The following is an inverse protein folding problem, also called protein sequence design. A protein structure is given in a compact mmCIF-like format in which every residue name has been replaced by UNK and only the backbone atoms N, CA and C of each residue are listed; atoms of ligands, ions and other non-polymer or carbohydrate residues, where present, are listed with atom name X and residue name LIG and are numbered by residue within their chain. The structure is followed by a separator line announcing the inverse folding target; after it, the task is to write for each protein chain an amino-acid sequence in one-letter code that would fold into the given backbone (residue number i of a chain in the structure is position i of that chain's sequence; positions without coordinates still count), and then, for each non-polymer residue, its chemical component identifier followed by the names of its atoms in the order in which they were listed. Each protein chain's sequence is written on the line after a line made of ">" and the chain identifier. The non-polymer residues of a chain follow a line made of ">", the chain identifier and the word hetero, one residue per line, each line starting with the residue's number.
data_IF_039663927722
#
_entry.id   IF_039663927722
#
_cell.length_a   1.000
_cell.length_b   1.000
_cell.length_c   1.000
_cell.angle_alpha   90.00
_cell.angle_beta   90.00
_cell.angle_gamma   90.00
#
_symmetry.space_group_name_H-M   'P 1'
#
loop_
_entity.id
_entity.type
_entity.pdbx_description
1 polymer ?
#
# COMPACT_ATOMS: atom_id res chain seq x y z
N UNK A 1 -5.84 -1.79 -25.64
CA UNK A 1 -6.67 -0.52 -25.80
C UNK A 1 -6.78 -0.80 -24.34
N UNK A 2 -5.99 0.07 -23.83
CA UNK A 2 -6.59 -0.09 -21.76
C UNK A 2 -7.95 0.38 -21.44
N UNK A 3 -7.86 -0.94 -20.82
CA UNK A 3 -9.37 -1.00 -19.96
C UNK A 3 -9.44 0.40 -18.83
N UNK A 4 -10.81 0.50 -18.67
CA UNK A 4 -11.04 1.26 -17.66
C UNK A 4 -10.40 1.49 -16.17
N UNK A 5 -10.44 -0.20 -16.02
CA UNK A 5 -10.35 -1.11 -14.73
C UNK A 5 -8.32 -0.28 -14.45
N UNK A 6 -7.50 -0.62 -15.56
CA UNK A 6 -6.18 -0.73 -15.72
C UNK A 6 -5.79 0.78 -15.34
N UNK A 7 -6.61 1.92 -15.85
CA UNK A 7 -6.58 3.08 -15.62
C UNK A 7 -6.68 3.57 -14.39
N UNK A 8 -7.69 2.82 -14.00
CA UNK A 8 -8.28 3.15 -12.28
C UNK A 8 -6.90 2.25 -11.09
N UNK A 9 -6.07 1.26 -11.55
CA UNK A 9 -4.98 0.58 -11.08
C UNK A 9 -4.07 1.63 -10.94
N UNK A 10 -3.66 2.27 -12.31
CA UNK A 10 -2.43 3.19 -12.43
C UNK A 10 -2.86 4.62 -11.47
N UNK A 11 -4.31 5.34 -11.37
CA UNK A 11 -4.08 6.04 -10.82
C UNK A 11 -4.33 5.94 -9.21
N UNK A 12 -5.32 4.61 -8.71
CA UNK A 12 -4.60 4.68 -7.09
C UNK A 12 -3.42 4.17 -6.86
N UNK A 13 -2.93 3.45 -7.74
CA UNK A 13 -0.97 3.76 -7.54
C UNK A 13 -0.77 4.48 -7.26
N UNK A 14 -0.64 5.92 -7.97
CA UNK A 14 0.24 7.04 -8.41
C UNK A 14 -0.62 8.04 -6.95
N UNK A 15 -1.76 8.01 -6.21
CA UNK A 15 -2.27 8.03 -5.32
C UNK A 15 -1.88 7.74 -3.66
N UNK A 16 -1.56 6.84 -4.17
CA UNK A 16 -1.00 5.67 -2.89
C UNK A 16 0.57 5.95 -2.75
N UNK A 17 1.40 5.91 -4.09
CA UNK A 17 2.90 6.12 -4.36
C UNK A 17 2.81 7.76 -3.57
N UNK A 18 2.30 8.57 -3.92
CA UNK A 18 2.36 10.27 -3.29
C UNK A 18 2.33 10.39 -2.00
N UNK A 19 1.20 9.34 -1.44
CA UNK A 19 0.71 9.69 -0.27
C UNK A 19 2.13 9.03 0.89
N UNK A 20 3.19 7.69 0.19
CA UNK A 20 4.03 7.09 0.68
C UNK A 20 5.42 8.44 0.99
N UNK A 21 5.56 9.08 -0.20
CA UNK A 21 6.40 9.40 -0.95
C UNK A 21 6.56 10.49 -0.41
N UNK A 22 5.56 11.57 -0.15
CA UNK A 22 5.69 12.85 0.00
C UNK A 22 6.28 13.08 1.33
N UNK A 23 5.66 12.38 2.51
CA UNK A 23 5.94 12.42 4.14
C UNK A 23 7.58 12.50 4.04
N UNK A 24 8.05 11.01 3.22
CA UNK A 24 8.67 10.54 3.08
C UNK A 24 10.16 11.79 3.34
N UNK A 25 10.15 12.44 1.90
CA UNK A 25 10.54 13.85 1.38
C UNK A 25 10.91 14.40 2.34
N UNK A 26 9.53 15.01 2.77
CA UNK A 26 9.35 16.08 3.94
C UNK A 26 10.43 15.60 4.94
N UNK A 27 10.31 14.54 5.45
CA UNK A 27 11.19 13.99 6.93
C UNK A 27 12.72 14.06 6.61
N UNK A 28 13.45 14.07 4.96
CA UNK A 28 14.18 13.94 4.66
C UNK A 28 14.93 15.47 4.42
N UNK A 29 13.84 16.63 4.83
CA UNK A 29 14.13 17.48 4.60
C UNK A 29 13.89 18.18 2.93
N UNK A 30 13.25 17.65 2.28
CA UNK A 30 13.11 17.92 0.57
C UNK A 30 11.42 18.35 0.36
N UNK A 31 11.42 19.55 0.55
CA UNK A 31 10.22 20.23 -0.41
C UNK A 31 9.40 20.84 0.88
N UNK A 32 8.56 21.50 0.80
CA UNK A 32 7.48 22.50 1.38
C UNK A 32 6.79 21.32 2.86
N UNK A 33 6.43 22.28 3.79
CA UNK A 33 6.00 21.37 4.80
C UNK A 33 4.67 21.10 4.95
N UNK A 34 3.92 21.65 3.51
CA UNK A 34 2.57 20.57 3.09
C UNK A 34 3.06 19.23 2.87
N UNK A 35 3.65 18.41 2.30
CA UNK A 35 4.14 17.24 2.22
C UNK A 35 4.32 16.55 3.21
N UNK A 36 4.27 17.02 4.54
CA UNK A 36 4.45 16.47 5.53
C UNK A 36 3.00 15.08 5.89
N UNK A 37 1.96 15.94 4.94
CA UNK A 37 0.70 15.82 5.37
C UNK A 37 -0.10 15.36 7.00
N UNK A 38 0.55 16.43 7.89
CA UNK A 38 -0.55 16.37 9.25
C UNK A 38 -1.19 16.03 9.72
N UNK A 39 -2.57 15.85 8.12
CA UNK A 39 -3.78 16.38 8.50
C UNK A 39 -4.18 14.56 8.49
N UNK A 40 -3.65 13.51 7.94
CA UNK A 40 -3.64 12.37 7.77
C UNK A 40 -3.53 11.41 9.58
N UNK A 41 -4.40 11.09 10.03
CA UNK A 41 -4.27 10.24 11.31
C UNK A 41 -3.51 9.05 11.08
N UNK A 42 -2.43 8.26 11.80
CA UNK A 42 -2.19 7.15 11.62
C UNK A 42 -3.15 5.89 11.07
N UNK A 43 -4.31 6.23 12.22
CA UNK A 43 -5.56 5.21 12.15
C UNK A 43 -6.25 5.33 10.27
N UNK A 44 -6.12 6.61 9.90
CA UNK A 44 -6.73 6.65 8.39
C UNK A 44 -5.67 5.89 7.81
N UNK A 45 -4.32 6.23 8.09
CA UNK A 45 -3.29 5.44 6.63
C UNK A 45 -3.62 3.95 7.23
N UNK A 46 -3.58 3.98 8.35
CA UNK A 46 -3.54 1.85 8.27
C UNK A 46 -4.71 1.28 7.57
N UNK A 47 -6.17 1.72 7.34
CA UNK A 47 -7.41 1.73 6.61
C UNK A 47 -6.75 1.74 5.04
N UNK A 48 -6.11 3.27 4.74
CA UNK A 48 -5.98 3.04 3.41
C UNK A 48 -4.75 1.99 2.68
N UNK A 49 -3.95 1.69 3.53
CA UNK A 49 -2.91 0.64 3.13
C UNK A 49 -3.98 -0.80 3.09
N UNK A 50 -4.59 -0.67 4.19
CA UNK A 50 -5.53 -2.42 4.33
C UNK A 50 -6.10 -1.93 2.93
N UNK A 51 -7.22 -1.63 2.16
CA UNK A 51 -7.64 -1.63 1.10
C UNK A 51 -6.95 -1.45 -0.11
N UNK A 52 -5.75 -0.46 -0.11
CA UNK A 52 -5.20 -0.62 -0.90
C UNK A 52 -4.55 -2.03 -1.10
N UNK A 53 -3.99 -2.34 -0.30
CA UNK A 53 -3.26 -3.59 -0.06
C UNK A 53 -4.42 -5.10 -0.70
N UNK A 54 -5.59 -4.88 -0.32
CA UNK A 54 -6.62 -5.81 -0.69
C UNK A 54 -6.73 -5.69 -2.03
N UNK A 55 -6.78 -4.52 -2.76
CA UNK A 55 -6.57 -4.09 -4.15
C UNK A 55 -5.59 -4.25 -5.10
N UNK A 56 -4.64 -4.56 -4.27
CA UNK A 56 -3.47 -5.02 -5.24
C UNK A 56 -3.00 -6.72 -4.97
N UNK A 57 -3.87 -7.06 -4.04
CA UNK A 57 -4.28 -8.92 -3.93
C UNK A 57 -5.20 -9.04 -5.19
N UNK A 58 -6.30 -8.42 -5.51
CA UNK A 58 -7.42 -9.05 -6.37
C UNK A 58 -6.42 -8.05 -7.75
N UNK A 59 -5.43 -7.93 -7.97
CA UNK A 59 -4.85 -7.11 -9.23
C UNK A 59 -3.85 -8.60 -9.45
N UNK A 60 -3.29 -8.91 -8.11
CA UNK A 60 -1.96 -9.44 -8.36
C UNK A 60 -2.39 -11.16 -8.76
N UNK A 61 -3.87 -11.55 -8.08
CA UNK A 61 -4.49 -12.65 -9.03
C UNK A 61 -4.34 -12.96 -10.70
N UNK A 62 -5.55 -11.94 -10.39
CA UNK A 62 -5.61 -11.40 -12.09
C UNK A 62 -4.55 -11.44 -13.22
N UNK A 63 -2.87 -10.92 -12.84
CA UNK A 63 -2.54 -11.22 -13.36
C UNK A 63 -1.72 -12.61 -13.24
N UNK A 64 -1.40 -13.15 -11.99
CA UNK A 64 -0.83 -14.36 -12.29
C UNK A 64 -1.64 -15.79 -12.93
N UNK A 65 -3.11 -15.34 -12.96
CA UNK A 65 -4.17 -16.04 -13.97
C UNK A 65 -3.64 -15.64 -15.68
N UNK A 66 -2.79 -14.76 -15.86
CA UNK A 66 -2.23 -14.21 -17.24
C UNK A 66 -1.20 -14.96 -17.72
N UNK A 67 -1.03 -15.79 -16.52
CA UNK A 67 0.46 -16.50 -16.71
C UNK A 67 2.33 -15.37 -16.81
N UNK A 68 2.03 -14.30 -16.02
CA UNK A 68 2.77 -13.47 -16.17
C UNK A 68 3.43 -13.72 -14.68
N UNK A 69 4.80 -14.11 -14.77
CA UNK A 69 5.88 -14.56 -13.42
C UNK A 69 5.89 -13.65 -12.48
N UNK A 70 5.53 -12.16 -13.20
CA UNK A 70 5.86 -10.90 -12.60
C UNK A 70 4.35 -11.12 -10.89
N UNK A 71 3.31 -11.70 -11.21
CA UNK A 71 2.59 -11.82 -10.58
C UNK A 71 2.25 -12.45 -9.46
N UNK A 72 3.43 -13.28 -9.38
CA UNK A 72 4.01 -14.34 -8.04
C UNK A 72 4.44 -13.15 -6.53
N UNK A 73 5.37 -12.65 -7.37
CA UNK A 73 5.86 -11.59 -6.74
C UNK A 73 4.62 -10.75 -5.65
N UNK A 74 3.97 -9.78 -6.86
CA UNK A 74 2.95 -8.61 -6.50
C UNK A 74 1.83 -9.35 -5.39
N UNK A 75 1.68 -10.68 -5.61
CA UNK A 75 0.49 -11.50 -4.55
C UNK A 75 1.15 -11.33 -3.28
N UNK A 76 2.97 -11.59 -2.83
CA UNK A 76 3.44 -11.93 -1.40
C UNK A 76 3.36 -10.46 -1.59
N UNK A 77 4.04 -9.68 -2.22
CA UNK A 77 3.91 -8.29 -1.30
C UNK A 77 2.96 -7.56 -0.62
N UNK A 78 1.32 -8.24 -1.85
CA UNK A 78 -0.13 -7.27 -1.51
C UNK A 78 -0.56 -8.16 -0.37
N UNK A 79 0.00 -9.62 0.03
CA UNK A 79 -0.41 -10.37 1.34
C UNK A 79 0.38 -9.87 2.30
N UNK A 80 1.90 -9.44 2.08
CA UNK A 80 2.72 -8.56 3.45
C UNK A 80 2.17 -7.18 3.78
N UNK A 81 1.34 -6.51 2.66
CA UNK A 81 1.11 -5.07 3.28
C UNK A 81 -0.21 -4.94 3.56
N UNK A 82 -1.09 -6.36 3.02
CA UNK A 82 -2.40 -6.46 3.43
C UNK A 82 -2.40 -6.66 5.16
N UNK A 83 -1.15 -7.34 5.81
CA UNK A 83 -1.22 -7.84 7.00
C UNK A 83 -0.76 -6.86 7.70
N UNK A 84 -0.10 -6.02 7.06
CA UNK A 84 0.61 -4.92 7.99
C UNK A 84 -1.02 -3.79 8.07
N UNK A 85 -1.07 -3.82 7.04
CA UNK A 85 -2.27 -2.62 7.50
C UNK A 85 -3.54 -3.10 7.93
N UNK A 86 -3.89 -4.63 8.29
CA UNK A 86 -5.48 -5.01 8.64
C UNK A 86 -4.99 -5.60 9.76
N UNK A 87 -3.95 -6.30 10.10
CA UNK A 87 -3.69 -6.65 11.80
C UNK A 87 -3.93 -5.28 12.73
N UNK A 88 -3.02 -4.52 12.66
CA UNK A 88 -3.63 -3.15 13.39
C UNK A 88 -4.77 -2.59 14.04
N UNK A 89 -5.57 -2.74 12.94
CA UNK A 89 -6.74 -2.24 12.66
C UNK A 89 -7.96 -3.61 13.56
N UNK A 90 -7.96 -4.91 13.29
CA UNK A 90 -8.02 -6.37 14.16
C UNK A 90 -7.73 -6.35 15.61
N UNK A 91 -6.76 -5.73 15.63
CA UNK A 91 -5.76 -5.49 16.84
C UNK A 91 -6.68 -4.35 17.79
N UNK A 92 -6.85 -3.04 17.03
CA UNK A 92 -7.77 -2.19 17.52
C UNK A 92 -9.31 -2.47 17.83
N UNK A 93 -9.82 -3.49 17.12
CA UNK A 93 -11.25 -3.90 17.79
C UNK A 93 -11.17 -4.77 18.90
N UNK A 94 -10.10 -5.22 19.15
CA UNK A 94 -9.77 -6.39 20.53
C UNK A 94 -9.85 -7.80 19.23
N UNK A 95 -10.02 -7.89 18.14
CA UNK A 95 -10.02 -8.97 17.28
C UNK A 95 -8.44 -9.72 17.48
N UNK A 96 -8.56 -11.12 17.72
CA UNK A 96 -7.08 -11.65 18.18
C UNK A 96 -6.34 -11.09 19.03
N UNK A 97 -5.04 -12.23 18.41
CA UNK A 97 -3.82 -12.24 19.84
C UNK A 97 -3.57 -10.95 20.23
N UNK A 98 -2.44 -10.22 21.03
CA UNK A 98 -1.54 -9.03 21.30
C UNK A 98 -1.17 -8.66 20.44
N UNK A 99 -0.13 -9.72 19.19
CA UNK A 99 0.74 -9.35 18.14
C UNK A 99 0.37 -8.86 17.52
N UNK A 100 -1.06 -8.55 17.37
CA UNK A 100 -1.84 -8.10 15.89
C UNK A 100 -1.86 -6.61 15.96
N UNK A 101 -1.31 -5.62 17.28
CA UNK A 101 -0.88 -4.84 17.42
C UNK A 101 0.09 -3.81 16.91
N UNK A 102 0.74 -5.25 16.64
CA UNK A 102 2.65 -4.76 15.68
C UNK A 102 3.24 -3.84 16.07
N UNK A 103 3.29 -3.93 17.86
CA UNK A 103 3.89 -2.92 18.66
C UNK A 103 5.03 -2.94 18.76
N UNK A 104 6.35 -4.52 17.68
CA UNK A 104 7.21 -4.05 17.68
C UNK A 104 7.69 -2.81 16.26
N UNK A 105 6.40 -2.97 15.48
CA UNK A 105 6.65 -1.49 14.30
C UNK A 105 6.36 -0.25 14.74
N UNK A 106 5.67 0.12 15.66
CA UNK A 106 5.49 1.68 16.24
C UNK A 106 6.37 2.46 16.26
N UNK A 107 7.68 1.66 16.68
CA UNK A 107 8.96 2.61 16.92
C UNK A 107 9.51 2.79 15.05
N UNK A 108 9.29 2.10 14.53
CA UNK A 108 9.45 2.84 12.97
C UNK A 108 8.32 3.08 11.83
N UNK A 109 6.91 3.28 13.12
CA UNK A 109 5.74 2.81 12.30
C UNK A 109 4.99 4.18 11.30
N UNK A 110 5.79 4.91 11.32
CA UNK A 110 5.58 6.29 10.35
C UNK A 110 6.26 5.86 8.93
N UNK A 111 7.34 5.47 8.80
CA UNK A 111 8.23 5.16 7.98
C UNK A 111 7.79 3.98 7.29
N UNK A 112 7.95 2.91 8.22
CA UNK A 112 7.19 1.66 7.77
C UNK A 112 6.58 1.96 6.85
N UNK A 113 5.32 2.45 7.17
CA UNK A 113 3.62 2.64 6.08
C UNK A 113 4.27 3.72 5.10
N UNK A 114 5.02 4.98 5.07
CA UNK A 114 5.31 5.47 3.91
C UNK A 114 6.22 4.54 2.91
N UNK A 115 7.17 3.27 3.34
CA UNK A 115 7.90 2.83 2.81
C UNK A 115 6.47 1.78 2.23
N UNK A 116 5.56 1.37 2.90
CA UNK A 116 4.41 -0.15 2.10
C UNK A 116 3.48 1.05 1.18
N UNK A 117 3.19 2.05 1.37
CA UNK A 117 2.47 3.01 0.47
C UNK A 117 3.44 2.75 -0.87
N UNK A 118 4.68 3.46 -0.95
CA UNK A 118 5.37 3.54 -1.86
C UNK A 118 5.31 2.10 -2.74
N UNK A 119 5.50 1.14 -2.41
CA UNK A 119 5.98 -0.04 -2.56
C UNK A 119 4.16 -0.18 -3.12
N UNK A 120 3.48 -0.63 -2.31
CA UNK A 120 1.87 -0.47 -3.29
C UNK A 120 1.44 0.18 -4.48
N UNK A 121 1.66 1.75 -4.09
CA UNK A 121 1.66 2.24 -4.53
C UNK A 121 2.01 1.55 -6.61
N UNK A 122 3.46 1.03 -6.33
CA UNK A 122 4.46 1.18 -7.69
C UNK A 122 3.66 -0.47 -8.43
N UNK A 123 3.29 -1.32 -7.54
CA UNK A 123 2.70 -2.38 -7.75
C UNK A 123 1.56 -2.47 -8.41
N UNK A 124 0.71 -1.38 -8.15
CA UNK A 124 -0.58 -0.76 -8.40
C UNK A 124 -0.63 -0.16 -10.16
N UNK A 125 0.94 0.79 -10.12
CA UNK A 125 1.15 1.40 -11.33
C UNK A 125 2.11 -0.01 -12.59
N UNK A 126 2.67 -0.42 -11.80
CA UNK A 126 3.27 -1.93 -12.70
C UNK A 126 1.47 -2.59 -13.10
N UNK A 127 1.04 -2.71 -12.53
CA UNK A 127 -0.76 -4.26 -12.42
C UNK A 127 -0.90 -3.03 -13.54
N UNK A 128 -1.52 -2.01 -13.53
CA UNK A 128 -1.47 -1.21 -14.95
C UNK A 128 -1.27 -1.13 -16.52
N UNK A 129 0.20 -2.04 -16.40
CA UNK A 129 0.87 -2.08 -17.92
C UNK A 129 0.62 -3.41 -17.79
N UNK A 130 1.04 -4.41 -16.97
CA UNK A 130 0.85 -5.84 -16.80
C UNK A 130 -0.28 -6.36 -17.31
N UNK A 131 -1.40 -6.35 -17.23
CA UNK A 131 -2.56 -6.57 -17.59
C UNK A 131 -3.13 -6.93 -18.93
N UNK A 132 -1.87 -5.72 -19.62
CA UNK A 132 -2.33 -5.68 -20.61
C UNK A 132 -1.36 -6.46 -21.95
N UNK A 133 -0.13 -7.15 -21.16
CA UNK A 133 0.69 -7.73 -21.84
C UNK A 133 0.54 -9.64 -21.61
#
# INVERSE_FOLDING_TARGET
>A
MMEAKDFASGFVGLVIFALGLLPLLNRLGVGPEWMAIKFLPLTIVSWIVAVAALYLVINSIIELTNSNAIGWISVIVAFVALAIGLLPILGGFGIGPDFFNLEFLKGFGQILYNVIFIAEGLFLMVAMFAMEM
#
